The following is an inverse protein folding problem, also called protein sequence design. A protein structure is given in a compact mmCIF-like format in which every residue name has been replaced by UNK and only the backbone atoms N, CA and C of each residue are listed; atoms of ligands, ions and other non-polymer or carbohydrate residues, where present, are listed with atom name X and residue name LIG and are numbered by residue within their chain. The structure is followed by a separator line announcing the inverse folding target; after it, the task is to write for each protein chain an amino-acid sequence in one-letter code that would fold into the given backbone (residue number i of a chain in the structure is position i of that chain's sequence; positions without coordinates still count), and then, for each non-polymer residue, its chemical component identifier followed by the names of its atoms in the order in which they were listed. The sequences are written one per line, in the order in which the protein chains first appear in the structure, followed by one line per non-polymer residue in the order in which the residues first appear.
data_IF_393044333871
#
_entry.id   IF_393044333871
#
_cell.length_a   1.000
_cell.length_b   1.000
_cell.length_c   1.000
_cell.angle_alpha   90.00
_cell.angle_beta   90.00
_cell.angle_gamma   90.00
#
_symmetry.space_group_name_H-M   'P 1'
#
loop_
_entity.id
_entity.type
_entity.pdbx_description
1 polymer ?
#
# COMPACT_ATOMS: atom_id res chain seq x y z
N UNK A 1 0.08 -33.70 -26.40
CA UNK A 1 1.04 -33.57 -26.73
C UNK A 1 0.73 -32.01 -27.24
N UNK A 2 2.02 -30.71 -26.72
CA UNK A 2 1.66 -29.51 -27.39
C UNK A 2 3.11 -29.51 -28.56
N UNK A 3 2.82 -29.08 -29.58
CA UNK A 3 3.77 -28.72 -30.49
C UNK A 3 3.66 -27.51 -31.38
N UNK A 4 4.69 -26.65 -30.40
CA UNK A 4 4.65 -25.60 -31.68
C UNK A 4 5.06 -24.97 -33.32
N UNK A 5 3.85 -23.81 -33.86
CA UNK A 5 3.55 -24.12 -35.23
C UNK A 5 3.98 -23.21 -35.69
N UNK A 6 3.81 -22.76 -37.34
CA UNK A 6 4.33 -21.37 -38.07
C UNK A 6 3.14 -20.98 -37.48
N UNK A 7 2.93 -19.45 -37.44
CA UNK A 7 1.72 -18.90 -37.07
C UNK A 7 0.71 -18.70 -38.36
N UNK A 8 1.49 -18.64 -39.19
CA UNK A 8 0.42 -18.49 -40.62
C UNK A 8 -0.42 -19.94 -40.92
N UNK A 9 -0.21 -20.84 -39.76
CA UNK A 9 -1.08 -22.24 -39.49
C UNK A 9 -2.86 -21.72 -38.64
N UNK A 10 -2.36 -21.32 -37.94
CA UNK A 10 -3.57 -20.62 -36.80
C UNK A 10 -4.16 -19.11 -37.55
N UNK A 11 -5.62 -19.54 -37.05
CA UNK A 11 -6.67 -18.37 -38.20
C UNK A 11 -5.94 -17.49 -37.33
N UNK A 12 -5.38 -16.31 -38.02
CA UNK A 12 -5.48 -14.63 -38.27
C UNK A 12 -4.01 -14.62 -37.60
N UNK A 13 -3.08 -15.64 -37.42
CA UNK A 13 -1.73 -15.67 -36.95
C UNK A 13 -2.00 -15.82 -35.64
N UNK A 14 -2.38 -15.43 -35.05
CA UNK A 14 -3.16 -15.33 -33.28
C UNK A 14 -2.68 -13.50 -33.05
N UNK A 15 -3.25 -12.99 -33.94
CA UNK A 15 -3.13 -11.55 -34.52
C UNK A 15 -1.35 -10.75 -34.59
N UNK A 16 -0.33 -11.88 -34.15
CA UNK A 16 1.06 -11.95 -33.87
C UNK A 16 1.16 -11.12 -32.15
N UNK A 17 0.28 -11.89 -31.80
CA UNK A 17 0.09 -11.49 -30.09
C UNK A 17 0.33 -12.40 -28.86
N UNK A 18 0.51 -14.22 -29.81
CA UNK A 18 1.00 -15.16 -29.25
C UNK A 18 1.36 -15.99 -30.11
N UNK A 19 1.98 -17.48 -29.56
CA UNK A 19 2.24 -18.61 -30.63
C UNK A 19 1.03 -19.82 -30.71
N UNK A 20 1.64 -20.22 -32.16
CA UNK A 20 0.76 -21.14 -33.15
C UNK A 20 0.81 -22.86 -32.07
N UNK A 21 0.10 -23.19 -31.26
CA UNK A 21 0.05 -24.60 -30.63
C UNK A 21 -0.67 -25.25 -31.38
N UNK A 22 -0.10 -26.52 -31.62
CA UNK A 22 -1.03 -27.73 -32.05
C UNK A 22 -1.49 -29.12 -30.35
N UNK A 23 -2.65 -28.78 -30.00
CA UNK A 23 -3.46 -28.98 -28.77
C UNK A 23 -4.17 -30.44 -29.72
N UNK A 24 -3.76 -31.58 -29.38
CA UNK A 24 -4.91 -32.34 -29.17
C UNK A 24 -4.99 -32.38 -30.75
N UNK A 25 -4.72 -32.06 -31.99
CA UNK A 25 -4.74 -32.12 -33.42
C UNK A 25 -5.13 -30.86 -33.92
N UNK A 26 -5.58 -29.90 -32.88
CA UNK A 26 -6.24 -28.72 -33.11
C UNK A 26 -4.86 -27.56 -33.02
N UNK A 27 -5.09 -26.78 -33.97
CA UNK A 27 -4.08 -25.16 -34.23
C UNK A 27 -5.23 -24.19 -32.89
N UNK A 28 -4.05 -23.97 -31.84
CA UNK A 28 -4.73 -22.83 -30.90
C UNK A 28 -3.68 -22.02 -30.50
N UNK A 29 -4.26 -21.13 -30.48
CA UNK A 29 -3.53 -19.84 -29.84
C UNK A 29 -2.84 -19.76 -28.14
N UNK A 30 -1.57 -19.43 -27.75
CA UNK A 30 -1.46 -19.12 -26.80
C UNK A 30 -0.89 -17.67 -26.56
N UNK A 31 -1.79 -16.83 -26.26
CA UNK A 31 -1.58 -15.53 -25.55
C UNK A 31 -0.53 -15.24 -24.86
N UNK A 32 0.19 -14.20 -25.22
CA UNK A 32 1.18 -13.23 -24.45
C UNK A 32 0.39 -12.32 -23.34
N UNK A 33 0.98 -12.04 -22.21
CA UNK A 33 0.37 -11.73 -20.87
C UNK A 33 -0.61 -10.45 -21.31
N UNK A 34 -1.67 -9.96 -20.97
CA UNK A 34 -2.50 -8.93 -21.10
C UNK A 34 -3.23 -8.88 -22.81
N UNK A 35 -3.10 -10.33 -23.42
CA UNK A 35 -4.20 -10.75 -24.11
C UNK A 35 -4.87 -11.66 -24.30
N UNK A 36 -6.40 -11.75 -24.43
CA UNK A 36 -7.30 -12.66 -24.42
C UNK A 36 -7.96 -12.86 -25.46
N UNK A 37 -8.93 -13.99 -25.66
CA UNK A 37 -9.43 -14.74 -26.75
C UNK A 37 -8.98 -15.81 -27.41
N UNK A 38 -9.58 -16.30 -28.21
CA UNK A 38 -8.99 -17.29 -29.36
C UNK A 38 -8.13 -17.48 -29.72
N UNK A 39 -7.73 -16.05 -30.43
CA UNK A 39 -6.65 -15.66 -31.39
C UNK A 39 -5.64 -14.08 -30.86
N UNK A 40 -5.73 -14.06 -29.48
CA UNK A 40 -5.38 -12.75 -29.04
C UNK A 40 -5.91 -11.70 -29.30
N UNK A 41 -7.15 -11.57 -29.66
CA UNK A 41 -7.88 -10.41 -30.33
C UNK A 41 -8.17 -9.53 -28.75
N UNK A 42 -8.49 -10.13 -27.80
CA UNK A 42 -8.83 -8.95 -26.70
C UNK A 42 -7.26 -8.90 -25.88
N UNK A 43 -7.19 -7.21 -25.27
CA UNK A 43 -6.46 -6.94 -24.64
C UNK A 43 -6.78 -6.82 -23.38
N UNK A 44 -6.42 -7.93 -22.51
CA UNK A 44 -6.45 -7.94 -21.35
C UNK A 44 -5.68 -6.42 -20.55
N UNK A 45 -6.54 -5.84 -20.27
CA UNK A 45 -6.35 -4.49 -19.73
C UNK A 45 -5.84 -4.72 -18.61
N UNK A 46 -6.14 -5.54 -17.46
CA UNK A 46 -5.39 -5.27 -16.52
C UNK A 46 -3.75 -5.08 -17.20
N UNK A 47 -3.33 -3.26 -17.01
CA UNK A 47 -3.16 -2.75 -16.01
C UNK A 47 -3.52 -3.46 -14.74
N UNK A 48 -2.01 -4.32 -14.15
CA UNK A 48 -1.64 -4.37 -12.94
C UNK A 48 -1.47 -2.76 -12.37
N UNK A 49 -2.93 -2.72 -12.18
CA UNK A 49 -2.74 -1.92 -11.09
C UNK A 49 -1.91 -2.21 -10.04
N UNK A 50 -0.85 -2.47 -10.16
CA UNK A 50 0.44 -2.29 -9.30
C UNK A 50 -0.49 -1.42 -8.36
N UNK A 51 -0.63 -1.99 -7.07
CA UNK A 51 -1.13 -1.51 -6.06
C UNK A 51 -0.30 -0.39 -5.55
N UNK A 52 0.51 -0.02 -6.08
CA UNK A 52 0.85 1.37 -5.92
C UNK A 52 -0.13 2.46 -5.91
N UNK A 53 -1.60 2.69 -5.84
CA UNK A 53 -2.43 3.33 -5.77
C UNK A 53 -2.66 3.50 -3.99
N UNK A 54 -2.06 2.82 -3.53
CA UNK A 54 -2.31 2.73 -1.73
C UNK A 54 -0.69 2.82 -1.12
N UNK A 55 0.08 3.41 -2.20
CA UNK A 55 1.18 4.43 -1.92
C UNK A 55 0.98 5.84 -1.38
N UNK A 56 0.15 6.33 -2.07
CA UNK A 56 -0.16 7.86 -1.88
C UNK A 56 -1.52 7.98 -0.82
N UNK A 57 -1.83 7.25 0.00
CA UNK A 57 -2.65 7.49 1.32
C UNK A 57 -1.69 7.31 2.78
N UNK A 58 -0.34 6.22 2.23
CA UNK A 58 0.39 5.95 3.14
C UNK A 58 1.33 7.28 4.11
N UNK A 59 1.73 8.44 2.54
CA UNK A 59 3.00 9.54 3.53
C UNK A 59 1.95 10.48 4.32
N UNK A 60 0.76 10.51 3.38
CA UNK A 60 -0.39 11.49 4.04
C UNK A 60 -0.66 11.05 5.34
N UNK A 61 -1.20 9.93 5.88
CA UNK A 61 -1.61 9.10 7.23
C UNK A 61 -0.54 9.15 7.79
N UNK A 62 0.52 9.02 7.48
CA UNK A 62 1.95 8.70 8.39
C UNK A 62 1.93 10.24 8.86
N UNK A 63 1.82 11.41 7.74
CA UNK A 63 2.54 12.80 8.49
C UNK A 63 1.31 12.89 9.42
N UNK A 64 -0.33 13.08 9.00
CA UNK A 64 -1.31 13.50 10.35
C UNK A 64 -1.02 12.56 11.40
N UNK A 65 -0.58 11.57 11.56
CA UNK A 65 -0.44 10.81 12.90
C UNK A 65 0.86 11.38 13.57
N UNK A 66 1.95 11.76 13.04
CA UNK A 66 2.85 11.94 13.79
C UNK A 66 2.57 13.40 14.53
N UNK A 67 2.07 14.42 13.63
CA UNK A 67 1.51 15.88 14.28
C UNK A 67 0.46 15.70 15.01
N UNK A 68 -0.16 14.50 15.30
CA UNK A 68 -1.45 14.17 16.34
C UNK A 68 -0.37 13.76 17.48
N UNK A 69 0.57 12.85 17.54
CA UNK A 69 1.10 12.40 18.34
C UNK A 69 2.22 14.10 19.12
N UNK A 70 2.64 14.81 18.40
CA UNK A 70 3.47 15.80 18.96
C UNK A 70 2.47 16.83 19.56
N UNK A 71 1.23 17.21 19.01
CA UNK A 71 0.10 17.46 19.92
C UNK A 71 -0.28 17.28 21.59
N UNK A 72 -0.30 15.47 21.23
CA UNK A 72 -0.70 15.02 22.48
C UNK A 72 0.43 15.14 23.24
N UNK A 73 1.75 14.62 23.03
CA UNK A 73 2.42 14.73 23.53
C UNK A 73 2.68 16.09 24.71
N UNK A 74 2.81 17.60 23.10
CA UNK A 74 2.82 18.56 24.48
C UNK A 74 1.93 19.16 24.66
N UNK A 75 0.67 18.51 25.01
CA UNK A 75 -0.46 18.98 25.53
C UNK A 75 -0.19 18.13 26.77
N UNK A 76 0.52 16.65 27.18
CA UNK A 76 0.91 15.86 28.02
C UNK A 76 1.95 16.39 28.61
N UNK A 77 2.93 16.74 28.28
CA UNK A 77 4.21 18.04 28.93
C UNK A 77 3.68 19.09 29.45
N UNK A 78 3.17 19.85 29.10
CA UNK A 78 2.33 20.99 29.17
C UNK A 78 1.64 20.37 30.50
N UNK A 79 0.30 19.63 30.58
CA UNK A 79 -0.58 19.08 31.64
C UNK A 79 0.29 18.82 32.71
N UNK A 80 1.46 17.79 32.31
CA UNK A 80 2.04 17.17 33.53
C UNK A 80 3.24 18.25 34.23
N UNK A 81 3.61 19.38 33.38
CA UNK A 81 4.45 20.60 33.96
C UNK A 81 2.99 21.56 34.81
N UNK A 82 2.44 21.32 34.14
CA UNK A 82 1.04 22.26 35.28
C UNK A 82 0.54 21.13 36.38
N UNK A 83 0.60 20.18 36.25
CA UNK A 83 0.37 19.41 37.11
C UNK A 83 1.83 19.62 38.54
N UNK A 84 3.12 19.22 37.84
CA UNK A 84 4.03 19.80 38.39
C UNK A 84 3.96 21.12 39.68
N UNK A 85 3.86 21.99 38.42
CA UNK A 85 3.49 23.74 39.02
C UNK A 85 2.39 23.90 40.50
N UNK A 86 1.22 22.74 40.18
CA UNK A 86 0.40 22.85 41.37
C UNK A 86 0.47 21.17 42.17
N UNK A 87 1.38 20.63 42.39
CA UNK A 87 1.40 20.22 43.27
C UNK A 87 2.25 20.41 44.19
N UNK A 88 3.05 21.56 44.08
CA UNK A 88 3.37 22.50 45.52
C UNK A 88 3.54 23.83 45.37
N UNK A 89 2.23 24.41 45.98
CA UNK A 89 2.41 26.02 46.61
C UNK A 89 1.93 25.57 47.68
N UNK A 90 1.57 23.91 48.52
CA UNK A 90 1.11 24.27 49.75
C UNK A 90 2.21 23.15 50.33
N UNK A 91 3.03 22.70 50.08
CA UNK A 91 3.97 22.22 50.85
C UNK A 91 5.71 22.51 50.92
N UNK A 92 5.18 24.25 50.51
CA UNK A 92 6.54 25.19 50.90
C UNK A 92 6.20 25.89 52.13
N UNK A 93 4.75 26.10 52.48
CA UNK A 93 4.42 26.52 53.74
C UNK A 93 4.42 25.75 54.92
N UNK A 94 4.19 24.73 54.75
CA UNK A 94 4.32 23.76 56.04
C UNK A 94 5.75 23.35 56.16
N UNK A 95 6.14 23.23 55.67
CA UNK A 95 8.22 22.50 56.22
C UNK A 95 8.69 24.25 56.89
N UNK A 96 8.16 25.73 56.29
CA UNK A 96 8.63 26.19 57.24
C UNK A 96 8.42 26.50 58.76
N UNK A 97 7.10 25.98 59.34
CA UNK A 97 6.67 26.09 60.21
C UNK A 97 7.38 25.28 61.23
N UNK A 98 7.64 24.19 60.80
CA UNK A 98 7.69 22.98 61.72
C UNK A 98 9.69 23.67 62.06
N UNK A 99 9.95 24.02 61.21
CA UNK A 99 11.82 24.69 61.82
C UNK A 99 11.78 26.08 62.74
N UNK A 100 10.72 26.66 63.06
CA UNK A 100 10.59 27.70 63.83
C UNK A 100 9.79 27.70 64.97
N UNK A 101 9.31 26.35 65.48
CA UNK A 101 8.54 25.88 66.65
C UNK A 101 9.82 25.12 67.95
#
# INVERSE_FOLDING_TARGET
MMTRMIDSMCPSECHSRGYCFRIEGEPRCFCQAGFEGDVCQFIESTVATIEDTKHGWGVMDTLLLICICLVVIGFYCIFMGYRSRRKDPESSFELQIIEEA
#
